data_IF_842941726273
#
_entry.id   IF_842941726273
#
_cell.length_a   1.000
_cell.length_b   1.000
_cell.length_c   1.000
_cell.angle_alpha   90.00
_cell.angle_beta   90.00
_cell.angle_gamma   90.00
#
_symmetry.space_group_name_H-M   'P 1'
#
loop_
_entity.id
_entity.type
_entity.pdbx_description
1 polymer ?
#
# COMPACT_ATOMS: atom_id res chain seq x y z
N UNK A 1 -12.28 16.60 6.55
CA UNK A 1 -11.34 15.73 6.05
C UNK A 1 -11.13 14.91 6.83
N UNK A 2 -11.01 13.65 6.02
CA UNK A 2 -10.99 12.29 6.53
C UNK A 2 -9.18 11.61 6.91
N UNK A 3 -8.40 11.56 7.59
CA UNK A 3 -7.14 11.69 7.85
C UNK A 3 -7.05 10.60 7.35
N UNK A 4 -5.44 10.66 6.60
CA UNK A 4 -5.10 9.76 5.23
C UNK A 4 -5.03 8.57 6.29
N UNK A 5 -5.14 7.28 5.73
CA UNK A 5 -4.84 6.01 6.26
C UNK A 5 -3.22 5.42 6.75
N UNK A 6 -2.50 6.13 5.59
CA UNK A 6 -0.97 6.42 5.75
C UNK A 6 -0.28 7.81 5.00
N UNK A 7 -0.50 8.55 6.89
CA UNK A 7 0.10 9.57 6.82
C UNK A 7 1.76 9.29 6.31
N UNK A 8 2.25 11.22 5.75
CA UNK A 8 3.72 10.82 5.06
C UNK A 8 4.65 10.39 6.12
N UNK A 9 4.84 10.87 7.21
CA UNK A 9 5.56 11.08 8.62
C UNK A 9 5.70 9.50 9.14
N UNK A 10 4.14 8.66 8.95
CA UNK A 10 4.49 7.49 9.41
C UNK A 10 5.09 6.44 8.17
N UNK A 11 4.89 6.88 7.09
CA UNK A 11 5.47 6.33 5.68
C UNK A 11 7.38 6.12 5.93
N UNK A 12 7.37 7.62 6.28
CA UNK A 12 9.01 7.76 6.33
C UNK A 12 9.43 7.04 7.20
N UNK A 13 8.99 6.22 7.81
CA UNK A 13 9.35 5.63 9.47
C UNK A 13 9.53 4.23 8.50
N UNK A 14 8.36 4.32 8.04
CA UNK A 14 8.14 2.42 7.66
C UNK A 14 9.18 1.88 6.15
N UNK A 15 9.47 3.03 5.05
CA UNK A 15 9.64 2.31 3.73
C UNK A 15 11.02 2.12 3.78
N UNK A 16 12.10 2.80 5.23
CA UNK A 16 13.54 2.10 5.30
C UNK A 16 13.64 0.70 5.82
N UNK A 17 11.82 0.04 6.33
CA UNK A 17 12.26 -1.07 6.45
C UNK A 17 11.59 -2.70 5.93
N UNK A 18 11.70 -1.86 4.66
CA UNK A 18 11.43 -2.69 3.75
C UNK A 18 12.30 -3.08 2.88
N UNK A 19 12.64 -4.52 2.29
CA UNK A 19 13.40 -5.56 1.51
C UNK A 19 14.00 -4.46 0.64
N UNK A 20 14.93 -4.55 -0.37
CA UNK A 20 15.52 -4.02 -1.35
C UNK A 20 14.20 -4.86 -2.61
N UNK A 21 14.14 -4.14 -4.01
CA UNK A 21 13.47 -5.09 -4.80
C UNK A 21 14.22 -6.03 -5.59
N UNK A 22 13.56 -7.63 -5.23
CA UNK A 22 14.32 -8.30 -6.15
C UNK A 22 14.24 -8.60 -7.32
N UNK A 23 15.74 -8.93 -7.59
CA UNK A 23 15.89 -9.35 -9.57
C UNK A 23 15.15 -9.66 -10.04
N UNK A 24 14.82 -9.11 -11.32
CA UNK A 24 13.72 -9.87 -11.98
C UNK A 24 14.02 -9.97 -13.51
N UNK A 25 15.40 -11.20 -13.68
CA UNK A 25 16.14 -11.28 -14.84
C UNK A 25 14.65 -11.85 -15.77
N UNK A 26 13.69 -12.34 -15.69
CA UNK A 26 12.74 -12.73 -16.52
C UNK A 26 11.47 -11.60 -17.20
N UNK A 27 11.58 -10.42 -16.44
CA UNK A 27 10.89 -9.44 -16.55
C UNK A 27 9.37 -10.07 -15.62
N UNK A 28 8.28 -9.11 -17.17
CA UNK A 28 7.20 -9.22 -16.14
C UNK A 28 6.30 -7.73 -16.03
N UNK A 29 4.97 -8.11 -15.59
CA UNK A 29 3.95 -6.67 -14.75
C UNK A 29 5.26 -6.18 -13.56
N UNK A 30 5.13 -5.09 -13.33
CA UNK A 30 5.64 -4.44 -12.49
C UNK A 30 5.24 -4.78 -11.24
N UNK A 31 5.55 -5.00 -10.17
CA UNK A 31 4.52 -4.28 -8.79
C UNK A 31 4.23 -2.77 -8.81
N UNK A 32 2.86 -2.83 -7.73
CA UNK A 32 2.84 -1.54 -7.59
C UNK A 32 3.38 -0.74 -6.63
N UNK A 33 3.57 0.15 -6.52
CA UNK A 33 4.04 0.87 -5.57
C UNK A 33 4.02 0.65 -4.13
N UNK A 34 5.15 0.12 -3.40
CA UNK A 34 5.12 -0.36 -2.11
C UNK A 34 3.81 0.69 -0.41
N UNK A 35 3.86 2.00 -0.71
CA UNK A 35 2.91 2.69 -0.22
C UNK A 35 1.76 2.53 -0.83
N UNK A 36 1.46 2.65 -2.06
CA UNK A 36 0.28 2.11 -2.53
C UNK A 36 -0.69 0.71 -2.32
N UNK A 37 0.50 -0.33 -1.90
CA UNK A 37 -0.33 -1.57 -1.69
C UNK A 37 -0.33 -1.47 -0.18
N UNK A 38 0.60 -1.18 0.90
CA UNK A 38 0.27 -0.98 2.30
C UNK A 38 -1.00 0.03 2.79
N UNK A 39 -0.95 1.32 2.06
CA UNK A 39 -2.46 1.74 1.83
C UNK A 39 -3.80 1.04 1.41
N UNK A 40 -3.88 -0.15 0.99
CA UNK A 40 -4.83 -0.97 0.56
C UNK A 40 -4.51 -1.96 1.40
N UNK A 41 -4.17 -2.37 1.86
CA UNK A 41 -3.92 -3.21 3.26
C UNK A 41 -4.97 -3.11 4.42
N UNK A 42 -4.27 -1.44 4.93
CA UNK A 42 -4.76 -0.45 6.37
C UNK A 42 -6.44 -0.65 5.60
N UNK A 43 -6.59 -0.04 4.63
CA UNK A 43 -8.25 0.26 4.00
C UNK A 43 -8.33 -1.34 4.31
N UNK A 44 -8.44 -2.17 4.01
CA UNK A 44 -9.14 -3.40 4.25
C UNK A 44 -9.09 -3.63 5.81
N UNK A 45 -8.20 -3.66 6.46
CA UNK A 45 -8.36 -4.20 7.99
C UNK A 45 -8.85 -3.07 8.52
N UNK A 46 -8.96 -1.74 8.17
CA UNK A 46 -9.79 -0.73 8.94
C UNK A 46 -11.24 -0.60 8.51
N UNK A 47 -11.60 -0.59 7.14
CA UNK A 47 -13.01 -0.95 6.65
C UNK A 47 -14.10 -1.93 6.64
N UNK A 48 -13.22 -3.56 6.98
CA UNK A 48 -13.48 -4.64 6.97
C UNK A 48 -14.29 -4.92 5.13
N UNK A 49 -13.89 -3.92 3.97
CA UNK A 49 -14.38 -4.06 3.02
C UNK A 49 -15.73 -4.34 2.84
N UNK A 50 -16.70 -3.45 3.21
CA UNK A 50 -17.93 -3.45 2.78
C UNK A 50 -18.12 -3.10 1.39
N UNK A 51 -19.30 -3.81 0.25
CA UNK A 51 -19.24 -3.79 -0.82
C UNK A 51 -19.37 -2.11 -1.52
N UNK A 52 -19.91 -1.21 -0.57
CA UNK A 52 -20.31 -0.27 -0.81
C UNK A 52 -19.11 0.85 -0.79
N UNK A 53 -17.97 0.23 -0.27
CA UNK A 53 -16.47 0.93 -0.40
C UNK A 53 -16.34 0.40 -1.79
N UNK A 54 -16.42 -0.11 -2.33
CA UNK A 54 -15.61 -0.47 -3.97
C UNK A 54 -15.87 0.47 -4.55
N UNK A 55 -14.66 0.73 -5.54
CA UNK A 55 -14.52 1.74 -6.65
C UNK A 55 -15.46 1.26 -7.68
N UNK A 56 -16.44 2.21 -8.16
CA UNK A 56 -17.01 1.52 -9.48
C UNK A 56 -16.41 1.34 -10.41
#
# INVERSE_FOLDING_TARGET
MARALLPDDLWDEIAPLLPPPRPRPKGGRRPIKNRAALTGILFVLRSGLPWEMLPA
#
